data_IF_719848325056
#
_entry.id   IF_719848325056
#
_cell.length_a   1.000
_cell.length_b   1.000
_cell.length_c   1.000
_cell.angle_alpha   90.00
_cell.angle_beta   90.00
_cell.angle_gamma   90.00
#
_symmetry.space_group_name_H-M   'P 1'
#
loop_
_entity.id
_entity.type
_entity.pdbx_description
1 polymer ?
#
# COMPACT_ATOMS: atom_id res chain seq x y z
N UNK A 1 3.86 39.15 32.56
CA UNK A 1 3.62 37.73 31.89
C UNK A 1 3.89 37.18 30.56
N UNK A 2 5.58 36.90 30.19
CA UNK A 2 6.41 37.14 28.65
C UNK A 2 5.01 36.59 27.63
N UNK A 3 5.20 37.10 26.52
CA UNK A 3 4.71 35.97 25.33
C UNK A 3 6.10 34.96 25.00
N UNK A 4 5.64 33.79 25.25
CA UNK A 4 6.40 32.66 25.03
C UNK A 4 7.21 32.89 23.42
N UNK A 5 8.18 32.69 23.16
CA UNK A 5 8.92 33.33 21.88
C UNK A 5 8.23 32.05 20.88
N UNK A 6 7.67 32.20 19.96
CA UNK A 6 7.36 31.51 18.49
C UNK A 6 8.65 30.46 18.97
N UNK A 7 8.04 29.07 18.73
CA UNK A 7 9.68 28.21 18.22
C UNK A 7 9.14 28.06 17.17
N UNK A 8 10.58 28.50 15.78
CA UNK A 8 10.76 27.88 14.74
C UNK A 8 10.30 26.64 14.21
N UNK A 9 9.02 26.04 13.90
CA UNK A 9 9.35 24.58 13.53
C UNK A 9 9.32 24.35 11.84
N UNK A 10 10.54 23.59 11.87
CA UNK A 10 10.68 22.95 10.26
C UNK A 10 10.07 21.67 10.31
N UNK A 11 9.47 21.47 9.55
CA UNK A 11 8.83 19.61 8.66
C UNK A 11 9.16 18.83 7.64
N UNK A 12 9.26 17.80 7.91
CA UNK A 12 10.14 17.30 6.62
C UNK A 12 9.29 15.69 6.91
N UNK A 13 8.75 15.16 5.67
CA UNK A 13 8.35 13.86 5.58
C UNK A 13 8.75 13.03 4.01
N UNK A 14 10.11 12.31 3.89
CA UNK A 14 10.85 11.98 3.31
C UNK A 14 9.71 10.72 3.62
N UNK A 15 9.55 9.88 2.57
CA UNK A 15 9.44 8.30 1.80
C UNK A 15 10.57 7.48 2.41
N UNK A 16 10.44 7.01 3.37
CA UNK A 16 11.92 5.92 3.55
C UNK A 16 12.13 4.75 3.20
N UNK A 17 10.80 3.83 2.85
CA UNK A 17 10.59 2.83 2.20
C UNK A 17 9.11 2.45 1.31
N UNK A 18 9.22 1.68 0.68
CA UNK A 18 7.82 1.52 -0.30
C UNK A 18 7.85 -0.34 0.41
N UNK A 19 6.12 -0.24 0.57
CA UNK A 19 5.79 -1.65 0.48
C UNK A 19 5.02 -1.98 -0.91
N UNK A 20 5.63 -3.08 -1.66
CA UNK A 20 4.39 -3.67 -2.35
C UNK A 20 3.42 -4.24 -1.84
N UNK A 21 2.43 -3.76 -2.84
CA UNK A 21 0.79 -4.48 -2.42
C UNK A 21 0.78 -6.19 -2.71
N UNK A 22 -0.36 -6.71 -2.57
CA UNK A 22 -0.57 -8.12 -2.48
C UNK A 22 -1.73 -8.20 -3.88
N UNK A 23 -2.05 -9.51 -4.44
CA UNK A 23 -3.08 -9.79 -5.29
C UNK A 23 -3.23 -10.87 -4.19
N UNK A 24 -5.32 -10.43 -4.73
CA UNK A 24 -6.39 -11.21 -3.69
C UNK A 24 -7.17 -11.50 -4.74
N UNK A 25 -7.79 -12.97 -5.21
CA UNK A 25 -8.64 -13.16 -5.58
C UNK A 25 -9.79 -13.95 -4.83
N UNK A 26 -11.09 -13.21 -5.78
CA UNK A 26 -12.18 -13.47 -5.17
C UNK A 26 -13.19 -14.55 -6.64
N UNK A 27 -13.89 -15.58 -6.46
CA UNK A 27 -14.32 -16.00 -7.06
C UNK A 27 -16.29 -15.17 -7.51
N UNK A 28 -16.24 -14.94 -9.24
CA UNK A 28 -17.27 -14.10 -9.34
C UNK A 28 -18.41 -14.72 -10.57
N UNK A 29 -19.89 -14.92 -10.31
CA UNK A 29 -20.15 -15.71 -11.38
C UNK A 29 -20.38 -15.06 -12.82
N UNK A 30 -19.89 -13.40 -12.47
CA UNK A 30 -20.12 -12.58 -13.82
C UNK A 30 -19.02 -12.24 -14.39
N UNK A 31 -18.37 -13.45 -14.36
CA UNK A 31 -16.74 -13.06 -14.81
C UNK A 31 -16.72 -14.75 -15.38
N UNK A 32 -16.66 -14.84 -16.57
CA UNK A 32 -16.46 -16.26 -17.80
C UNK A 32 -15.14 -16.78 -17.67
N UNK A 33 -15.07 -17.69 -17.84
CA UNK A 33 -13.96 -18.95 -17.63
C UNK A 33 -12.80 -18.12 -18.10
N UNK A 34 -11.58 -18.29 -17.93
CA UNK A 34 -10.56 -17.38 -18.67
C UNK A 34 -10.49 -16.18 -18.66
N UNK A 35 -11.48 -15.55 -18.06
CA UNK A 35 -11.46 -13.81 -17.85
C UNK A 35 -11.21 -13.83 -16.20
N UNK A 36 -10.14 -12.66 -16.15
CA UNK A 36 -9.86 -11.91 -14.89
C UNK A 36 -10.67 -10.26 -14.62
N UNK A 37 -11.30 -9.71 -13.94
CA UNK A 37 -11.45 -8.73 -13.50
C UNK A 37 -11.16 -7.66 -12.79
N UNK A 38 -10.68 -6.84 -12.95
CA UNK A 38 -9.82 -5.66 -11.30
C UNK A 38 -11.10 -5.30 -11.24
N UNK A 39 -11.26 -5.85 -9.35
CA UNK A 39 -12.56 -5.15 -8.87
C UNK A 39 -12.12 -4.01 -7.72
N UNK A 40 -10.63 -3.83 -7.58
CA UNK A 40 -9.98 -2.96 -6.79
C UNK A 40 -8.55 -2.69 -7.18
N UNK A 41 -8.60 -1.54 -7.16
CA UNK A 41 -7.07 -1.04 -8.08
C UNK A 41 -6.14 -1.13 -6.43
N UNK A 42 -4.80 -1.38 -6.93
CA UNK A 42 -3.30 -1.33 -5.72
C UNK A 42 -2.81 0.01 -5.20
N UNK A 43 -2.83 0.19 -3.99
CA UNK A 43 -2.22 1.23 -3.52
C UNK A 43 -1.03 0.88 -2.67
N UNK A 44 0.27 1.55 -3.37
CA UNK A 44 1.85 1.38 -3.00
C UNK A 44 1.42 1.54 -1.19
N UNK A 45 2.16 0.85 -0.45
CA UNK A 45 2.28 1.17 1.23
C UNK A 45 3.54 1.64 1.31
N UNK A 46 3.49 2.64 2.31
CA UNK A 46 4.88 3.54 2.38
C UNK A 46 5.39 3.59 4.04
N UNK A 47 6.70 3.28 4.07
CA UNK A 47 6.75 4.13 5.71
C UNK A 47 7.28 5.62 5.18
N UNK A 48 6.76 6.52 6.05
CA UNK A 48 7.58 7.99 6.23
C UNK A 48 8.10 8.24 7.23
N UNK A 49 9.30 8.83 6.97
CA UNK A 49 10.12 9.33 8.41
C UNK A 49 9.43 10.72 8.52
N UNK A 50 8.44 11.30 9.78
CA UNK A 50 8.52 12.28 9.85
C UNK A 50 9.55 13.02 10.89
N UNK A 51 9.87 14.10 10.84
CA UNK A 51 10.74 14.55 11.13
C UNK A 51 10.55 16.64 11.50
N UNK A 52 10.55 16.90 12.86
CA UNK A 52 10.81 18.55 13.18
C UNK A 52 12.27 18.87 13.82
N UNK A 53 12.12 20.10 13.34
CA UNK A 53 13.32 20.38 13.82
C UNK A 53 12.76 21.91 14.47
N UNK A 54 12.67 21.53 16.50
CA UNK A 54 12.61 22.51 17.00
C UNK A 54 13.50 24.33 17.34
N UNK A 55 12.97 24.91 16.93
CA UNK A 55 14.29 26.17 17.34
C UNK A 55 13.62 26.77 18.36
N UNK A 56 14.58 26.64 19.77
CA UNK A 56 14.17 27.92 20.80
C UNK A 56 15.17 28.63 21.65
N UNK A 57 14.90 28.97 22.90
CA UNK A 57 16.31 29.27 23.79
C UNK A 57 17.16 28.22 24.22
N UNK A 58 16.58 26.87 24.64
CA UNK A 58 17.25 25.84 25.04
C UNK A 58 18.19 25.12 24.02
N UNK A 59 17.95 25.67 22.57
CA UNK A 59 18.84 25.01 21.74
C UNK A 59 18.09 24.54 20.46
N UNK A 60 18.41 23.59 19.67
CA UNK A 60 17.53 22.78 18.49
C UNK A 60 17.48 21.42 19.05
N UNK A 61 16.97 21.10 18.95
CA UNK A 61 15.87 19.80 18.99
C UNK A 61 15.31 19.11 17.80
N UNK A 62 16.01 18.10 17.43
CA UNK A 62 15.45 17.00 16.04
C UNK A 62 14.25 16.35 17.02
N UNK A 63 13.30 16.07 16.30
CA UNK A 63 11.94 14.84 16.75
C UNK A 63 11.67 14.33 15.67
N UNK A 64 11.64 12.81 15.52
CA UNK A 64 11.75 11.95 14.47
C UNK A 64 10.50 10.96 14.94
N UNK A 65 9.34 10.58 14.13
CA UNK A 65 8.75 10.23 14.15
C UNK A 65 8.60 8.90 12.76
N UNK A 66 8.66 7.10 12.72
CA UNK A 66 7.93 6.77 11.76
C UNK A 66 6.48 6.49 11.58
N UNK A 67 5.94 6.35 10.48
CA UNK A 67 4.55 6.45 10.28
C UNK A 67 4.24 5.74 9.22
N UNK A 68 3.78 4.13 9.26
CA UNK A 68 3.03 3.42 8.53
C UNK A 68 2.09 3.35 8.30
N UNK A 69 2.69 3.44 6.76
CA UNK A 69 1.00 3.25 5.65
C UNK A 69 0.91 2.21 5.12
N UNK A 70 -0.05 0.90 4.99
CA UNK A 70 -0.20 -0.35 5.06
C UNK A 70 -0.30 0.07 3.34
N UNK A 71 -0.10 -1.28 2.52
CA UNK A 71 -0.35 -1.24 1.03
C UNK A 71 -1.60 -1.82 0.97
N UNK A 72 -2.70 -1.18 -0.23
CA UNK A 72 -3.85 -1.88 -0.46
C UNK A 72 -3.67 -3.08 -1.46
N UNK A 73 -4.35 -3.92 -1.25
CA UNK A 73 -4.15 -5.09 -2.34
C UNK A 73 -4.84 -4.88 -3.64
N UNK A 74 -4.73 -5.12 -4.37
CA UNK A 74 -5.57 -5.56 -5.61
C UNK A 74 -6.11 -6.58 -5.40
N UNK A 75 -7.83 -6.37 -5.76
CA UNK A 75 -8.44 -7.40 -6.12
C UNK A 75 -8.68 -7.86 -7.12
N UNK A 76 -8.89 -9.43 -7.52
CA UNK A 76 -9.04 -9.85 -9.15
C UNK A 76 -10.19 -10.53 -8.69
N UNK A 77 -11.41 -10.41 -9.59
CA UNK A 77 -12.37 -10.87 -9.99
C UNK A 77 -12.12 -12.50 -10.94
N UNK A 78 -12.09 -13.62 -10.57
CA UNK A 78 -12.04 -14.66 -11.48
C UNK A 78 -13.33 -15.42 -11.37
N UNK A 79 -13.96 -16.38 -12.53
CA UNK A 79 -14.92 -17.10 -12.82
C UNK A 79 -14.73 -18.00 -11.13
N UNK A 80 -15.87 -18.90 -11.01
CA UNK A 80 -15.94 -19.74 -9.72
C UNK A 80 -15.19 -20.92 -10.02
N UNK A 81 -15.05 -21.49 -9.40
CA UNK A 81 -13.95 -22.84 -9.55
C UNK A 81 -12.48 -22.76 -9.85
N UNK A 82 -11.42 -21.78 -9.97
CA UNK A 82 -11.05 -21.23 -10.61
C UNK A 82 -9.67 -21.77 -9.88
N UNK A 83 -10.17 -20.96 -8.29
CA UNK A 83 -9.16 -21.06 -7.33
C UNK A 83 -9.00 -22.47 -6.40
N UNK A 84 -7.57 -22.13 -5.95
CA UNK A 84 -7.30 -23.21 -5.16
C UNK A 84 -7.98 -23.47 -3.54
N UNK A 85 -8.78 -23.98 -2.71
CA UNK A 85 -9.18 -23.81 -1.52
C UNK A 85 -8.42 -23.61 -0.78
N UNK A 86 -6.69 -24.44 -0.60
CA UNK A 86 -6.47 -24.05 0.23
C UNK A 86 -5.33 -22.74 0.37
N UNK A 87 -4.87 -22.42 -0.81
CA UNK A 87 -3.78 -20.98 -1.06
C UNK A 87 -4.96 -20.00 -1.48
N UNK A 88 -6.05 -20.07 -2.00
CA UNK A 88 -6.79 -18.68 -2.70
C UNK A 88 -6.40 -18.10 -3.61
N UNK A 89 -5.11 -18.71 -4.52
CA UNK A 89 -4.43 -18.93 -5.50
C UNK A 89 -5.16 -19.32 -7.19
N UNK A 90 -5.26 -19.03 -7.85
CA UNK A 90 -5.26 -19.63 -9.78
C UNK A 90 -4.68 -21.28 -9.56
N UNK A 91 -5.60 -22.21 -9.53
CA UNK A 91 -4.95 -23.30 -10.30
C UNK A 91 -3.98 -23.56 -11.41
N UNK A 92 -3.20 -23.83 -11.27
CA UNK A 92 -1.63 -24.22 -12.46
C UNK A 92 -2.14 -24.79 -13.60
N UNK A 93 -3.48 -25.98 -13.37
CA UNK A 93 -4.24 -26.60 -14.61
C UNK A 93 -5.33 -25.77 -15.06
N UNK A 94 -5.51 -24.60 -14.90
CA UNK A 94 -6.69 -24.17 -16.02
C UNK A 94 -5.82 -23.34 -17.36
N UNK A 95 -6.24 -23.43 -18.13
CA UNK A 95 -5.72 -23.67 -19.24
C UNK A 95 -5.03 -21.85 -19.35
N UNK A 96 -3.18 -22.05 -19.62
CA UNK A 96 -2.38 -20.98 -19.62
C UNK A 96 -3.08 -20.05 -20.89
N UNK A 97 -2.93 -18.61 -20.58
CA UNK A 97 -3.96 -17.70 -21.11
C UNK A 97 -2.16 -17.32 -21.35
N UNK A 98 -2.07 -16.58 -23.02
CA UNK A 98 -1.29 -15.87 -23.48
C UNK A 98 -0.88 -14.76 -22.97
N UNK A 99 0.37 -14.43 -22.51
CA UNK A 99 0.66 -12.95 -21.57
C UNK A 99 -0.12 -12.03 -22.69
N UNK A 100 -0.85 -11.43 -22.22
CA UNK A 100 -2.23 -10.13 -22.94
C UNK A 100 -0.71 -9.15 -23.17
N UNK A 101 -0.50 -8.10 -24.35
CA UNK A 101 0.22 -7.87 -25.19
C UNK A 101 -0.26 -6.26 -25.07
N UNK A 102 -0.57 -5.83 -23.88
CA UNK A 102 -1.40 -4.05 -23.71
C UNK A 102 -1.56 -4.06 -22.61
#
# INVERSE_FOLDING_TARGET
FGRERLREVQWERPVIETEPWGDRYVEDAAVSPGEQQISQRPIQGFLVLRSRTLRGPAGIRLEERRLRYPPTDRILRVAPGTLDPLTGEPRVDGPRLPPNPF
#
